data_IF_169448397351
#
_entry.id   IF_169448397351
#
_cell.length_a   1.000
_cell.length_b   1.000
_cell.length_c   1.000
_cell.angle_alpha   90.00
_cell.angle_beta   90.00
_cell.angle_gamma   90.00
#
_symmetry.space_group_name_H-M   'P 1'
#
loop_
_entity.id
_entity.type
_entity.pdbx_description
1 polymer ?
#
# COMPACT_ATOMS: atom_id res chain seq x y z
N UNK A 1 -11.40 -12.69 9.81
CA UNK A 1 -11.54 -12.26 8.89
C UNK A 1 -10.54 -13.43 8.31
N UNK A 2 -11.19 -14.08 7.67
CA UNK A 2 -10.48 -15.15 6.90
C UNK A 2 -9.93 -14.82 5.55
N UNK A 3 -8.64 -14.64 5.57
CA UNK A 3 -8.79 -14.15 3.28
C UNK A 3 -8.68 -15.94 3.19
N UNK A 4 -8.96 -15.85 2.02
CA UNK A 4 -9.32 -17.12 1.64
C UNK A 4 -8.03 -17.76 0.72
N UNK A 5 -7.11 -17.08 0.41
CA UNK A 5 -5.72 -17.28 0.61
C UNK A 5 -4.49 -17.71 1.64
N UNK A 6 -4.90 -17.32 2.67
CA UNK A 6 -4.51 -17.41 4.02
C UNK A 6 -4.75 -18.59 4.60
N UNK A 7 -4.59 -20.03 4.17
CA UNK A 7 -5.26 -21.17 4.82
C UNK A 7 -3.78 -22.36 4.86
N UNK A 8 -4.41 -23.14 5.66
CA UNK A 8 -2.76 -24.02 6.51
C UNK A 8 -2.55 -23.17 7.19
N UNK A 9 -0.74 -23.50 7.00
CA UNK A 9 0.25 -23.08 7.87
C UNK A 9 0.19 -21.72 7.80
N UNK A 10 -0.21 -21.14 6.26
CA UNK A 10 -0.22 -19.44 6.04
C UNK A 10 -1.33 -19.04 6.72
N UNK A 11 -2.54 -19.64 7.56
CA UNK A 11 -3.24 -19.15 8.40
C UNK A 11 -3.08 -19.13 10.03
N UNK A 12 -1.63 -19.42 9.74
CA UNK A 12 -1.20 -20.02 11.43
C UNK A 12 -0.49 -19.02 11.85
N UNK A 13 -0.54 -17.90 12.68
CA UNK A 13 -0.05 -17.01 12.99
C UNK A 13 1.67 -16.96 13.41
N UNK A 14 1.57 -18.18 14.39
CA UNK A 14 3.15 -18.52 15.04
C UNK A 14 3.99 -19.45 14.21
N UNK A 15 3.64 -19.98 13.17
CA UNK A 15 4.55 -20.80 12.28
C UNK A 15 5.35 -19.64 11.26
N UNK A 16 6.83 -19.79 11.78
CA UNK A 16 7.54 -18.74 11.21
C UNK A 16 8.86 -19.45 10.85
N UNK A 17 8.55 -20.78 9.95
CA UNK A 17 9.10 -22.43 9.32
C UNK A 17 9.06 -21.48 7.84
N UNK A 18 10.83 -21.81 7.28
CA UNK A 18 10.78 -20.97 6.29
C UNK A 18 9.94 -21.50 4.75
N UNK A 19 9.31 -22.58 5.29
CA UNK A 19 8.39 -23.15 4.11
C UNK A 19 7.26 -21.89 3.88
N UNK A 20 7.09 -21.76 5.09
CA UNK A 20 5.76 -20.72 5.36
C UNK A 20 6.04 -19.28 5.49
N UNK A 21 6.89 -19.09 5.42
CA UNK A 21 7.38 -17.61 5.14
C UNK A 21 7.73 -17.62 3.27
N UNK A 22 8.55 -18.55 2.86
CA UNK A 22 8.36 -18.35 1.25
C UNK A 22 7.17 -18.49 1.02
N UNK A 23 6.24 -19.05 1.52
CA UNK A 23 4.30 -19.67 1.06
C UNK A 23 3.76 -18.03 0.80
N UNK A 24 3.92 -17.64 2.39
CA UNK A 24 3.58 -15.86 2.23
C UNK A 24 3.96 -14.67 1.49
N UNK A 25 5.53 -15.14 1.35
CA UNK A 25 5.99 -13.99 -0.33
C UNK A 25 5.35 -14.55 -1.09
N UNK A 26 5.01 -15.32 -1.63
CA UNK A 26 4.26 -15.61 -2.93
C UNK A 26 3.11 -15.23 -2.97
N UNK A 27 2.65 -15.27 -1.60
CA UNK A 27 0.94 -15.11 -1.73
C UNK A 27 0.99 -13.34 -2.08
N UNK A 28 1.88 -12.73 -1.05
CA UNK A 28 1.66 -11.18 -1.22
C UNK A 28 2.23 -10.77 -2.73
N UNK A 29 2.95 -11.57 -3.38
CA UNK A 29 3.58 -11.25 -4.60
C UNK A 29 2.25 -11.51 -6.05
N UNK A 30 1.56 -12.59 -5.34
CA UNK A 30 0.15 -12.98 -5.98
C UNK A 30 -0.96 -11.89 -6.02
N UNK A 31 -1.14 -11.23 -4.93
CA UNK A 31 -2.02 -10.50 -4.46
C UNK A 31 -1.82 -8.99 -4.91
N UNK A 32 -0.54 -8.70 -5.49
CA UNK A 32 0.06 -7.63 -6.50
C UNK A 32 -0.85 -7.89 -7.88
N UNK A 33 -0.74 -8.39 -8.36
CA UNK A 33 -1.25 -9.01 -9.66
C UNK A 33 -2.65 -8.71 -9.74
N UNK A 34 -3.82 -9.36 -8.17
CA UNK A 34 -5.30 -8.97 -8.13
C UNK A 34 -6.21 -7.92 -8.51
N UNK A 35 -6.61 -7.88 -8.65
CA UNK A 35 -7.52 -6.33 -8.54
C UNK A 35 -8.12 -6.06 -7.49
N UNK A 36 -7.98 -4.48 -7.22
CA UNK A 36 -8.05 -3.95 -6.04
C UNK A 36 -9.73 -4.63 -5.39
N UNK A 37 -9.63 -4.95 -4.24
CA UNK A 37 -11.26 -5.56 -3.24
C UNK A 37 -10.94 -4.38 -2.24
N UNK A 38 -12.26 -4.30 -2.02
CA UNK A 38 -13.12 -3.98 -0.70
C UNK A 38 -13.63 -4.53 -0.08
N UNK A 39 -13.45 -4.74 1.55
CA UNK A 39 -14.34 -5.51 2.35
C UNK A 39 -15.64 -4.76 2.83
N UNK A 40 -16.76 -5.58 2.26
CA UNK A 40 -18.24 -5.25 2.52
C UNK A 40 -18.52 -5.29 3.65
N UNK A 41 -18.99 -4.36 4.15
CA UNK A 41 -19.00 -4.19 6.11
C UNK A 41 -20.17 -4.99 6.51
N UNK A 42 -21.29 -4.91 5.69
CA UNK A 42 -22.29 -5.57 6.38
C UNK A 42 -21.85 -7.57 6.15
N UNK A 43 -21.33 -8.21 5.42
CA UNK A 43 -20.85 -9.68 5.08
C UNK A 43 -19.72 -10.54 5.56
N UNK A 44 -18.62 -9.19 5.62
CA UNK A 44 -17.76 -9.01 5.94
C UNK A 44 -16.86 -9.58 4.64
N UNK A 45 -16.90 -9.92 3.61
CA UNK A 45 -16.58 -10.22 2.57
C UNK A 45 -15.49 -9.83 1.69
N UNK A 46 -14.36 -10.02 1.47
CA UNK A 46 -13.92 -9.04 -0.34
C UNK A 46 -14.15 -9.24 -1.06
N UNK A 47 -14.71 -8.49 -2.05
CA UNK A 47 -15.18 -7.66 -3.48
C UNK A 47 -14.49 -6.91 -3.89
N UNK A 48 -13.99 -7.34 -5.23
CA UNK A 48 -13.44 -6.79 -6.15
C UNK A 48 -14.17 -5.29 -6.67
N UNK A 49 -13.45 -4.26 -6.95
CA UNK A 49 -13.83 -2.78 -6.87
C UNK A 49 -13.80 -2.80 -8.44
N UNK A 50 -14.74 -2.77 -9.65
CA UNK A 50 -14.65 -3.09 -10.55
C UNK A 50 -14.00 -1.91 -11.32
N UNK A 51 -13.28 -1.65 -12.45
CA UNK A 51 -12.42 -0.42 -13.32
C UNK A 51 -11.45 0.12 -12.05
N UNK A 52 -11.03 -0.69 -11.17
CA UNK A 52 -9.91 0.30 -10.58
C UNK A 52 -8.41 -0.25 -10.26
N UNK A 53 -8.82 -1.65 -11.39
CA UNK A 53 -7.39 -2.17 -12.01
C UNK A 53 -6.79 -3.03 -10.55
N UNK A 54 -5.44 -3.16 -10.97
CA UNK A 54 -4.57 -4.09 -10.31
C UNK A 54 -4.07 -3.42 -8.54
N UNK A 55 -3.72 -4.03 -7.28
CA UNK A 55 -3.42 -3.63 -6.25
C UNK A 55 -1.74 -2.76 -7.00
N UNK A 56 -1.42 -3.76 -7.47
CA UNK A 56 0.37 -3.20 -7.92
C UNK A 56 0.39 -1.56 -8.57
N UNK A 57 -0.85 -2.00 -9.88
CA UNK A 57 -1.14 -0.29 -10.21
C UNK A 57 -1.54 0.96 -9.22
N UNK A 58 -2.30 0.65 -8.20
CA UNK A 58 -2.71 1.51 -7.05
C UNK A 58 -1.69 1.52 -6.53
N UNK A 59 -0.50 1.18 -6.12
CA UNK A 59 0.17 0.60 -4.79
C UNK A 59 1.16 2.31 -5.54
N UNK A 60 1.27 1.86 -6.99
CA UNK A 60 2.23 2.89 -7.57
C UNK A 60 1.67 4.26 -7.80
N UNK A 61 0.35 4.57 -8.14
CA UNK A 61 -0.02 5.55 -8.24
C UNK A 61 -0.02 6.29 -7.01
N UNK A 62 -0.01 5.82 -5.63
CA UNK A 62 0.13 6.12 -4.08
C UNK A 62 1.26 6.67 -3.38
N UNK A 63 2.28 5.96 -4.33
CA UNK A 63 3.89 6.09 -4.20
C UNK A 63 4.10 7.19 -4.79
N UNK A 64 3.52 7.41 -5.87
CA UNK A 64 3.35 8.70 -6.49
C UNK A 64 3.18 9.77 -6.00
N UNK A 65 1.48 9.84 -5.50
CA UNK A 65 1.26 10.77 -4.61
C UNK A 65 1.94 11.31 -3.29
N UNK A 66 2.59 10.38 -2.95
CA UNK A 66 3.61 10.63 -1.58
C UNK A 66 4.65 11.08 -1.85
N UNK A 67 5.57 10.46 -2.90
CA UNK A 67 6.86 11.22 -3.81
C UNK A 67 6.27 12.80 -3.96
N UNK A 68 4.98 12.95 -4.31
CA UNK A 68 4.53 14.30 -5.14
C UNK A 68 4.72 15.55 -4.15
N UNK A 69 3.58 14.75 -2.87
CA UNK A 69 3.69 15.43 -1.51
C UNK A 69 4.56 15.91 -0.67
N UNK A 70 5.70 15.13 -0.61
CA UNK A 70 6.96 15.39 -0.28
C UNK A 70 8.22 16.30 -1.04
N UNK A 71 7.79 16.30 -2.06
CA UNK A 71 8.55 17.23 -2.81
C UNK A 71 7.58 18.70 -2.71
N UNK A 72 6.46 18.88 -2.81
CA UNK A 72 5.83 20.00 -2.19
C UNK A 72 6.27 20.47 -1.39
N UNK A 73 6.25 20.15 -0.16
CA UNK A 73 6.49 20.28 1.39
C UNK A 73 8.04 20.87 1.39
N UNK A 74 9.08 20.15 0.66
CA UNK A 74 10.48 20.78 0.93
C UNK A 74 10.07 22.05 0.20
N UNK A 75 9.61 21.76 -1.08
CA UNK A 75 9.81 23.20 -1.66
C UNK A 75 9.04 24.38 -0.64
N UNK A 76 7.96 24.76 -0.23
CA UNK A 76 7.20 25.06 0.54
C UNK A 76 8.71 25.49 1.71
N UNK A 77 9.31 25.09 2.52
CA UNK A 77 10.57 25.18 3.39
C UNK A 77 11.32 25.89 2.73
N UNK A 78 11.77 25.98 1.30
CA UNK A 78 12.87 26.87 0.48
C UNK A 78 12.40 27.69 -0.05
N UNK A 79 11.18 28.05 -0.24
CA UNK A 79 10.27 29.47 -0.51
C UNK A 79 10.36 30.30 0.78
N UNK A 80 9.90 29.72 2.06
CA UNK A 80 9.67 30.10 3.20
C UNK A 80 11.70 30.78 3.46
N UNK A 81 12.42 30.35 3.36
CA UNK A 81 13.66 30.30 3.99
C UNK A 81 14.49 31.76 2.95
N UNK A 82 14.15 31.46 1.94
CA UNK A 82 13.83 32.39 0.74
C UNK A 82 13.98 33.57 1.21
N UNK A 83 12.07 33.82 1.56
CA UNK A 83 11.49 34.92 1.89
C UNK A 83 12.07 35.45 3.13
N UNK A 84 12.32 34.90 4.66
CA UNK A 84 12.97 35.46 5.02
C UNK A 84 14.79 35.89 4.82
N UNK A 85 15.19 35.31 4.41
CA UNK A 85 16.96 36.26 3.92
C UNK A 85 16.63 37.27 2.74
N UNK A 86 15.55 37.60 2.03
CA UNK A 86 15.08 38.55 1.13
C UNK A 86 14.37 39.46 2.50
N UNK A 87 14.42 39.58 3.19
CA UNK A 87 13.86 40.51 4.16
C UNK A 87 14.83 41.24 5.16
N UNK A 88 15.91 40.51 5.38
CA UNK A 88 17.08 41.03 6.15
C UNK A 88 18.22 42.09 5.99
N UNK A 89 17.56 42.56 4.80
CA UNK A 89 18.37 43.97 4.23
C UNK A 89 17.74 45.24 4.19
#
# INVERSE_FOLDING_TARGET
MQYDQLTGSAGSIDDSSKENMDKLVRIGKRLLDMNVSRVDLETGRIEEVPGLGTNAEQLTKFAKQLSDERRRRQDELVYSEVGYQNQAW
#
